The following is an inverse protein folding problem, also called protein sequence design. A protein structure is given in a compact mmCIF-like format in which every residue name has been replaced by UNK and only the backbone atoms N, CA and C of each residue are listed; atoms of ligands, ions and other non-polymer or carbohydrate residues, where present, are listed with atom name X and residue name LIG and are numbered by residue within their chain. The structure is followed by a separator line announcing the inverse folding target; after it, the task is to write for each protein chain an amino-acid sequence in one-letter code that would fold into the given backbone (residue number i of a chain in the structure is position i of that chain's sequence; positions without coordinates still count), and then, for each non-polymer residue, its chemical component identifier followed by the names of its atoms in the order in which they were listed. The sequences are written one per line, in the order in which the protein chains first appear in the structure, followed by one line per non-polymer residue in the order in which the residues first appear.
data_IF_468054327913
#
_entry.id   IF_468054327913
#
_cell.length_a   1.000
_cell.length_b   1.000
_cell.length_c   1.000
_cell.angle_alpha   90.00
_cell.angle_beta   90.00
_cell.angle_gamma   90.00
#
_symmetry.space_group_name_H-M   'P 1'
#
loop_
_entity.id
_entity.type
_entity.pdbx_description
1 polymer ?
#
# COMPACT_ATOMS: atom_id res chain seq x y z
N UNK A 1 -1.62 6.37 33.70
CA UNK A 1 -0.75 6.72 32.61
C UNK A 1 -0.21 5.84 31.87
N UNK A 2 -1.14 4.91 31.29
CA UNK A 2 -0.98 3.57 30.27
C UNK A 2 -1.80 3.77 29.61
N UNK A 3 -1.07 4.19 28.26
CA UNK A 3 -1.75 3.94 27.53
C UNK A 3 -0.67 3.56 26.06
N UNK A 4 -0.43 1.65 26.29
CA UNK A 4 -0.75 0.75 25.72
C UNK A 4 -0.59 1.36 24.40
N UNK A 5 0.56 1.05 23.64
CA UNK A 5 1.21 1.47 22.52
C UNK A 5 0.23 1.31 21.43
N UNK A 6 -0.08 1.93 20.78
CA UNK A 6 -1.25 2.33 20.05
C UNK A 6 -0.81 1.71 18.22
N UNK A 7 -1.02 0.48 17.88
CA UNK A 7 -0.88 -0.07 16.73
C UNK A 7 -0.94 0.76 15.61
N UNK A 8 0.13 1.27 15.56
CA UNK A 8 0.49 2.26 14.10
C UNK A 8 0.41 1.23 13.28
N UNK A 9 -0.64 0.88 12.74
CA UNK A 9 -0.67 0.21 11.39
C UNK A 9 -0.32 1.05 9.90
N UNK A 10 0.54 1.30 10.28
CA UNK A 10 1.38 1.95 8.64
C UNK A 10 0.81 1.08 7.39
N UNK A 11 -0.35 1.27 7.07
CA UNK A 11 -0.69 0.24 6.04
C UNK A 11 -0.47 -1.21 5.44
N UNK A 12 -1.55 -2.21 5.59
CA UNK A 12 -1.08 -3.67 5.34
C UNK A 12 -0.13 -3.37 4.09
N UNK A 13 -0.53 -2.32 2.98
CA UNK A 13 -0.21 -1.67 1.97
C UNK A 13 1.65 -1.55 1.99
N UNK A 14 1.66 -0.12 3.27
CA UNK A 14 3.01 0.53 3.03
C UNK A 14 3.83 -0.76 3.21
N UNK A 15 3.54 -1.32 4.06
CA UNK A 15 4.23 -2.96 5.00
C UNK A 15 5.29 -3.93 3.70
N UNK A 16 3.89 -3.93 2.61
CA UNK A 16 4.05 -4.84 1.65
C UNK A 16 5.22 -3.95 0.67
N UNK A 17 4.99 -2.94 0.12
CA UNK A 17 5.99 -1.56 -0.47
C UNK A 17 7.37 -1.85 0.59
N UNK A 18 7.40 -1.55 1.39
CA UNK A 18 8.61 -1.86 2.40
C UNK A 18 9.48 -2.57 1.69
N UNK A 19 8.74 -4.11 2.01
CA UNK A 19 9.27 -5.66 1.81
C UNK A 19 9.42 -5.65 0.72
N UNK A 20 9.02 -5.24 -0.56
CA UNK A 20 9.45 -5.30 -2.02
C UNK A 20 10.44 -4.57 -2.59
N UNK A 21 10.55 -3.13 -1.80
CA UNK A 21 11.99 -2.29 -1.84
C UNK A 21 13.16 -2.92 -1.33
N UNK A 22 13.01 -3.53 -0.50
CA UNK A 22 14.06 -3.99 0.32
C UNK A 22 14.42 -5.59 -0.23
N UNK A 23 13.88 -6.02 -1.28
CA UNK A 23 14.39 -6.87 -2.16
C UNK A 23 14.56 -6.42 -3.32
N UNK A 24 15.42 -4.86 -3.54
CA UNK A 24 15.57 -4.36 -4.67
C UNK A 24 14.79 -4.37 -5.85
N UNK A 25 13.63 -4.51 -5.86
CA UNK A 25 12.16 -4.20 -6.92
C UNK A 25 11.89 -2.42 -6.75
N UNK A 26 12.08 -1.90 -7.65
CA UNK A 26 11.14 -0.37 -7.36
C UNK A 26 9.97 -0.03 -7.47
N UNK A 27 9.15 0.15 -6.89
CA UNK A 27 7.56 0.20 -6.15
C UNK A 27 6.80 1.76 -6.18
N UNK A 28 6.08 2.17 -6.64
CA UNK A 28 5.57 3.29 -6.18
C UNK A 28 3.93 2.92 -5.97
N UNK A 29 3.32 4.50 -5.62
CA UNK A 29 2.28 4.54 -5.39
C UNK A 29 1.22 5.66 -6.09
N UNK A 30 0.30 5.09 -7.05
CA UNK A 30 -0.37 6.18 -7.78
C UNK A 30 -2.24 6.21 -8.00
N UNK A 31 -3.14 6.59 -6.89
CA UNK A 31 -2.60 7.41 -5.88
C UNK A 31 -3.17 7.40 -5.03
N UNK A 32 -2.46 8.81 -3.55
CA UNK A 32 -3.51 9.03 -2.69
C UNK A 32 -4.68 9.33 -2.92
N UNK A 33 -5.94 9.04 -2.70
CA UNK A 33 -7.28 9.76 -2.87
C UNK A 33 -6.96 11.18 -2.30
N UNK A 34 -7.46 12.23 -3.30
CA UNK A 34 -7.13 13.37 -3.29
C UNK A 34 -7.75 14.14 -2.01
N UNK A 35 -8.79 13.86 -1.44
CA UNK A 35 -9.07 14.51 -0.39
C UNK A 35 -8.65 14.32 0.86
N UNK A 36 -8.06 12.90 0.37
CA UNK A 36 -6.96 13.04 2.27
C UNK A 36 -5.58 13.29 2.00
N UNK A 37 -5.61 14.40 1.39
CA UNK A 37 -4.29 15.60 1.05
C UNK A 37 -4.60 16.54 2.39
N UNK A 38 -3.99 16.98 2.95
CA UNK A 38 -3.96 18.24 3.98
C UNK A 38 -4.33 19.22 3.68
N UNK A 39 -3.82 19.84 2.40
CA UNK A 39 -4.76 20.92 1.91
C UNK A 39 -6.61 20.72 1.69
N UNK A 40 -7.00 19.78 1.23
CA UNK A 40 -8.37 19.13 0.75
C UNK A 40 -8.57 19.27 2.29
N UNK A 41 -8.43 18.21 3.53
CA UNK A 41 -8.98 18.12 4.47
C UNK A 41 -8.89 19.87 5.24
N UNK A 42 -8.02 20.25 5.33
CA UNK A 42 -7.89 21.80 5.90
C UNK A 42 -8.90 22.30 5.72
N UNK A 43 -8.97 22.66 4.22
CA UNK A 43 -9.88 23.80 3.37
C UNK A 43 -10.67 23.27 3.09
N UNK A 44 -11.63 22.14 2.84
CA UNK A 44 -13.22 21.42 2.47
C UNK A 44 -13.65 20.62 3.39
N UNK A 45 -12.75 20.34 4.19
CA UNK A 45 -13.20 19.56 5.30
C UNK A 45 -13.82 18.01 4.81
N UNK A 46 -13.42 17.66 4.09
CA UNK A 46 -13.75 16.51 3.51
C UNK A 46 -13.04 15.20 4.40
N UNK A 47 -14.09 14.65 5.43
CA UNK A 47 -13.63 13.49 5.69
C UNK A 47 -13.55 12.10 5.18
N UNK A 48 -12.82 11.16 5.97
CA UNK A 48 -12.61 9.65 5.49
C UNK A 48 -14.13 9.19 5.45
N UNK A 49 -14.22 8.08 4.34
CA UNK A 49 -15.42 7.69 4.08
C UNK A 49 -16.20 8.49 3.03
N UNK A 50 -15.65 9.68 2.73
CA UNK A 50 -16.78 10.58 1.83
C UNK A 50 -16.85 10.55 0.23
N UNK A 51 -15.78 9.15 -0.04
CA UNK A 51 -15.38 8.94 -1.74
C UNK A 51 -14.90 7.50 -1.36
N UNK A 52 -15.53 6.70 -0.88
CA UNK A 52 -15.40 5.10 -0.67
C UNK A 52 -14.69 4.57 -1.67
N UNK A 53 -15.01 4.66 -3.05
CA UNK A 53 -14.17 3.88 -3.86
C UNK A 53 -13.04 4.54 -3.92
N UNK A 54 -12.50 5.14 -4.07
CA UNK A 54 -11.42 6.29 -4.35
C UNK A 54 -10.50 5.61 -3.36
N UNK A 55 -11.14 5.83 -1.96
CA UNK A 55 -10.49 5.10 -0.37
C UNK A 55 -9.90 4.29 -0.70
N UNK A 56 -10.44 3.35 -1.17
CA UNK A 56 -10.67 1.63 -1.05
C UNK A 56 -9.57 1.42 -2.21
N UNK A 57 -9.02 2.00 -3.42
CA UNK A 57 -8.10 2.47 -4.71
C UNK A 57 -6.86 2.50 -3.75
N UNK A 58 -6.99 3.84 -3.56
CA UNK A 58 -5.74 4.67 -2.51
C UNK A 58 -4.99 3.77 -1.59
N UNK A 59 -5.40 3.25 -0.55
CA UNK A 59 -5.08 2.79 0.75
C UNK A 59 -4.65 1.46 0.26
N UNK A 60 -4.49 0.47 -1.50
CA UNK A 60 -4.26 -0.70 -1.42
C UNK A 60 -3.57 -0.88 -2.79
N UNK A 61 -3.72 0.45 -3.50
CA UNK A 61 -3.11 -0.24 -5.05
C UNK A 61 -1.16 0.48 -4.83
N UNK A 62 -1.03 -0.67 -5.75
CA UNK A 62 0.56 -0.24 -5.98
C UNK A 62 1.14 -0.36 -7.30
N UNK A 63 2.48 0.40 -7.55
CA UNK A 63 2.20 0.30 -9.16
C UNK A 63 3.98 -0.23 -9.27
N UNK A 64 4.11 -1.18 -9.89
CA UNK A 64 5.01 -2.03 -10.83
C UNK A 64 5.99 -1.49 -11.12
N UNK A 65 7.09 -1.97 -11.57
CA UNK A 65 8.17 -0.92 -12.14
C UNK A 65 7.44 -1.64 -13.66
N UNK A 66 7.51 -0.63 -14.83
CA UNK A 66 6.77 -0.57 -16.05
C UNK A 66 7.78 0.61 -17.08
N UNK A 67 8.84 0.02 -17.71
CA UNK A 67 9.36 1.21 -18.60
C UNK A 67 10.66 0.68 -19.25
N UNK A 68 10.89 1.49 -20.93
CA UNK A 68 11.03 0.84 -22.10
C UNK A 68 12.47 -0.48 -21.50
N UNK A 69 13.25 0.46 -20.89
CA UNK A 69 14.70 0.18 -20.46
C UNK A 69 14.93 -1.19 -19.21
N UNK A 70 13.63 -2.07 -19.02
CA UNK A 70 13.50 -3.24 -18.12
C UNK A 70 14.02 -4.23 -18.75
N UNK A 71 15.17 -4.91 -18.43
CA UNK A 71 15.87 -6.23 -19.45
C UNK A 71 14.86 -7.55 -18.57
N UNK A 72 14.61 -9.24 -19.43
CA UNK A 72 14.29 -9.69 -19.01
C UNK A 72 14.45 -10.08 -17.46
N UNK A 73 15.53 -10.01 -17.30
CA UNK A 73 16.20 -10.23 -15.59
C UNK A 73 15.04 -9.02 -14.77
N UNK A 74 15.07 -7.84 -15.12
CA UNK A 74 13.61 -6.77 -14.25
C UNK A 74 13.00 -7.13 -14.20
N UNK A 75 12.43 -7.54 -15.28
CA UNK A 75 10.75 -8.66 -15.43
C UNK A 75 11.17 -9.32 -14.14
N UNK A 76 11.86 -10.67 -14.64
CA UNK A 76 11.90 -12.17 -14.04
C UNK A 76 11.84 -11.62 -11.99
N UNK A 77 12.34 -10.51 -11.77
CA UNK A 77 13.09 -10.29 -10.24
C UNK A 77 11.11 -9.50 -9.86
N UNK A 78 10.48 -8.71 -10.96
CA UNK A 78 9.50 -8.73 -9.99
C UNK A 78 8.24 -9.38 -9.90
N UNK A 79 8.68 -10.33 -11.18
CA UNK A 79 7.86 -11.76 -11.00
C UNK A 79 7.88 -12.89 -9.73
N UNK A 80 9.24 -12.47 -9.38
CA UNK A 80 9.48 -13.38 -8.06
C UNK A 80 9.11 -13.08 -7.01
N UNK A 81 9.58 -11.66 -6.71
CA UNK A 81 9.88 -10.81 -5.56
C UNK A 81 8.02 -10.36 -4.89
N UNK A 82 6.64 -10.13 -6.10
CA UNK A 82 5.94 -9.49 -5.46
C UNK A 82 5.12 -10.38 -4.97
N UNK A 83 4.47 -11.57 -5.69
CA UNK A 83 3.88 -12.71 -4.95
C UNK A 83 4.46 -13.08 -3.80
N UNK A 84 5.97 -13.18 -3.68
CA UNK A 84 6.69 -13.82 -2.53
C UNK A 84 6.38 -13.17 -1.54
N UNK A 85 6.18 -11.69 -1.74
CA UNK A 85 5.93 -10.48 -0.37
C UNK A 85 4.94 -10.86 -0.20
N UNK A 86 3.66 -10.90 -0.61
CA UNK A 86 2.13 -10.63 -1.02
C UNK A 86 1.70 -11.61 -0.07
N UNK A 87 2.09 -13.21 -0.27
CA UNK A 87 2.30 -14.41 0.43
C UNK A 87 2.71 -14.43 2.04
N UNK A 88 3.34 -13.68 2.39
CA UNK A 88 3.81 -13.81 3.67
C UNK A 88 3.28 -12.84 4.17
N UNK A 89 2.54 -11.75 4.22
CA UNK A 89 1.76 -10.91 4.72
C UNK A 89 0.07 -10.91 4.55
N UNK A 90 -0.11 -12.02 3.44
CA UNK A 90 -1.77 -12.84 3.54
C UNK A 90 -1.50 -13.79 4.43
N UNK A 91 -0.76 -14.15 5.19
CA UNK A 91 -0.43 -15.47 5.88
C UNK A 91 -1.00 -14.98 7.67
N UNK A 92 -0.53 -13.71 7.56
CA UNK A 92 -0.59 -12.58 8.99
C UNK A 92 -1.94 -12.42 9.07
N UNK A 93 -2.74 -12.29 8.31
CA UNK A 93 -4.34 -12.07 8.49
C UNK A 93 -5.01 -12.94 8.55
N UNK A 94 -4.68 -13.86 9.35
CA UNK A 94 -5.79 -14.73 10.13
C UNK A 94 -6.82 -13.96 10.90
N UNK A 95 -7.40 -13.16 10.20
CA UNK A 95 -8.82 -12.81 10.63
C UNK A 95 -9.17 -11.93 9.28
N UNK A 96 -9.99 -12.92 8.69
CA UNK A 96 -11.11 -12.85 8.18
C UNK A 96 -12.20 -11.51 8.35
N UNK A 97 -12.86 -10.51 7.32
CA UNK A 97 -14.20 -9.70 7.74
C UNK A 97 -14.64 -10.59 8.39
N UNK A 98 -15.21 -10.09 9.60
CA UNK A 98 -16.28 -10.60 10.52
C UNK A 98 -17.98 -10.07 9.98
N UNK A 99 -18.67 -10.38 9.58
CA UNK A 99 -20.25 -10.15 9.21
C UNK A 99 -20.42 -8.82 8.55
#
# INVERSE_FOLDING_TARGET
MSSRVENSEADDRDGVMNAVQAENVGIGVQFRAVHLHPYYMEHRGFPRGMFPNAEYYSDRAISLPLYPMMSDMDADDVIRVVPKVIAAYQKTDGKGPQA
#
